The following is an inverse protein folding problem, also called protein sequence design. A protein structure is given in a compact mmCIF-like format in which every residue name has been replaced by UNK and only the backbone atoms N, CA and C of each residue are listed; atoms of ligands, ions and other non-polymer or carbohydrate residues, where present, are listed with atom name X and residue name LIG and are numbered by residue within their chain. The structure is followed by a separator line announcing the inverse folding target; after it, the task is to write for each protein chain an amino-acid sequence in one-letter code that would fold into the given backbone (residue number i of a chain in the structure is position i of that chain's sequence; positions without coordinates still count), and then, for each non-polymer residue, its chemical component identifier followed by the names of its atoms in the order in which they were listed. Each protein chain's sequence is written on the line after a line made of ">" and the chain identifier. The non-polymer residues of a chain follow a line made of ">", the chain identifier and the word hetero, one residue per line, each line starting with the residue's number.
data_IF_811851342347
#
_entry.id   IF_811851342347
#
_cell.length_a   1.000
_cell.length_b   1.000
_cell.length_c   1.000
_cell.angle_alpha   90.00
_cell.angle_beta   90.00
_cell.angle_gamma   90.00
#
_symmetry.space_group_name_H-M   'P 1'
#
loop_
_entity.id
_entity.type
_entity.pdbx_description
1 polymer ?
#
# COMPACT_ATOMS: atom_id res chain seq x y z
N UNK A 1 -31.12 12.35 0.65
CA UNK A 1 -30.58 13.68 0.62
C UNK A 1 -29.42 13.94 1.33
N UNK A 2 -29.75 14.31 2.60
CA UNK A 2 -29.02 14.14 4.14
C UNK A 2 -27.54 13.27 3.58
N UNK A 3 -27.25 12.29 4.22
CA UNK A 3 -25.98 11.69 3.68
C UNK A 3 -24.77 12.22 2.63
N UNK A 4 -25.28 12.42 0.98
CA UNK A 4 -24.80 13.16 0.46
C UNK A 4 -24.43 14.45 0.24
N UNK A 5 -25.13 15.64 0.91
CA UNK A 5 -25.07 16.74 1.39
C UNK A 5 -23.79 16.53 2.57
N UNK A 6 -24.18 15.59 3.99
CA UNK A 6 -22.90 15.58 4.82
C UNK A 6 -21.49 15.07 4.55
N UNK A 7 -21.54 14.48 3.46
CA UNK A 7 -20.17 13.64 2.33
C UNK A 7 -19.65 15.01 1.55
N UNK A 8 -20.55 15.76 0.80
CA UNK A 8 -19.68 16.81 0.28
C UNK A 8 -19.66 17.95 1.52
N UNK A 9 -20.06 18.01 2.85
CA UNK A 9 -19.11 18.92 3.89
C UNK A 9 -18.09 18.18 4.26
N UNK A 10 -18.17 17.22 4.54
CA UNK A 10 -16.86 16.54 5.07
C UNK A 10 -15.68 16.61 3.93
N UNK A 11 -16.02 16.42 2.24
CA UNK A 11 -14.74 16.74 1.82
C UNK A 11 -14.42 18.65 1.94
N UNK A 12 -15.68 19.39 2.03
CA UNK A 12 -15.10 20.87 2.06
C UNK A 12 -14.24 21.28 3.39
N UNK A 13 -14.70 20.14 4.45
CA UNK A 13 -13.93 20.57 5.57
C UNK A 13 -12.94 20.05 5.40
N UNK A 14 -12.20 18.46 4.79
CA UNK A 14 -10.62 18.10 4.26
C UNK A 14 -10.05 18.78 3.35
N UNK A 15 -10.58 19.64 2.50
CA UNK A 15 -9.78 20.65 0.86
C UNK A 15 -10.05 22.13 2.02
N UNK A 16 -9.94 22.30 2.56
CA UNK A 16 -10.72 23.96 3.25
C UNK A 16 -9.09 24.78 2.91
N UNK A 17 -9.17 25.65 2.64
CA UNK A 17 -7.77 26.54 1.95
C UNK A 17 -7.19 26.97 2.99
N UNK A 18 -7.23 27.22 4.22
CA UNK A 18 -6.48 27.70 5.46
C UNK A 18 -6.09 26.73 6.80
N UNK A 19 -6.18 25.53 6.21
CA UNK A 19 -6.30 24.75 6.75
C UNK A 19 -4.51 24.34 7.09
N UNK A 20 -3.58 23.94 8.67
CA UNK A 20 -2.34 24.02 8.87
C UNK A 20 -2.39 22.73 9.85
N UNK A 21 -0.92 22.26 10.48
CA UNK A 21 -0.71 21.12 10.47
C UNK A 21 -1.32 21.10 12.31
N UNK A 22 -1.25 21.73 12.97
CA UNK A 22 -2.40 22.22 14.08
C UNK A 22 -3.84 21.18 13.89
N UNK A 23 -4.71 21.82 12.77
CA UNK A 23 -5.32 21.32 12.24
C UNK A 23 -5.41 19.64 12.41
N UNK A 24 -4.49 18.90 12.15
CA UNK A 24 -4.31 17.64 12.09
C UNK A 24 -4.58 17.20 13.29
N UNK A 25 -4.04 17.71 14.36
CA UNK A 25 -4.48 17.23 15.71
C UNK A 25 -5.93 17.69 16.28
N UNK A 26 -6.42 18.52 15.89
CA UNK A 26 -7.42 18.94 16.56
C UNK A 26 -8.51 19.10 16.08
N UNK A 27 -8.53 18.85 14.38
CA UNK A 27 -9.64 18.71 13.39
C UNK A 27 -9.50 17.02 12.94
N UNK A 28 -8.61 16.72 12.72
CA UNK A 28 -8.42 15.50 11.72
C UNK A 28 -8.94 14.51 12.50
N UNK A 29 -8.64 14.32 13.88
CA UNK A 29 -9.51 13.58 14.82
C UNK A 29 -10.92 12.57 14.43
N UNK A 30 -11.67 13.93 14.09
CA UNK A 30 -13.29 13.54 13.93
C UNK A 30 -13.30 13.15 12.41
N UNK A 31 -12.55 13.71 11.40
CA UNK A 31 -13.05 13.64 10.16
C UNK A 31 -13.24 11.89 9.41
N UNK A 32 -12.46 11.35 9.84
CA UNK A 32 -12.82 9.66 9.53
C UNK A 32 -14.02 9.27 10.26
N UNK A 33 -14.14 9.61 11.19
CA UNK A 33 -15.66 9.18 11.89
C UNK A 33 -16.42 9.87 11.05
N UNK A 34 -16.52 10.84 10.98
CA UNK A 34 -17.36 11.57 9.72
C UNK A 34 -17.57 10.60 8.93
N UNK A 35 -16.64 10.49 8.02
CA UNK A 35 -17.14 9.59 6.54
C UNK A 35 -17.07 8.03 7.33
N UNK A 36 -16.85 7.72 8.03
CA UNK A 36 -17.06 6.38 8.63
C UNK A 36 -18.99 6.38 8.64
N UNK A 37 -19.70 7.09 9.40
CA UNK A 37 -20.81 7.27 9.75
C UNK A 37 -21.76 7.11 8.51
N UNK A 38 -21.49 8.11 7.42
CA UNK A 38 -21.88 8.26 5.85
C UNK A 38 -21.99 6.85 5.50
N UNK A 39 -20.87 6.03 5.04
CA UNK A 39 -20.44 5.28 4.77
C UNK A 39 -21.18 3.89 5.26
N UNK A 40 -21.51 3.43 6.82
CA UNK A 40 -22.10 2.25 7.51
C UNK A 40 -23.18 2.75 7.63
N UNK A 41 -23.97 4.59 7.52
CA UNK A 41 -25.33 4.56 6.92
C UNK A 41 -25.88 4.19 5.98
N UNK A 42 -25.22 3.39 4.50
CA UNK A 42 -25.68 3.23 3.41
C UNK A 42 -25.73 1.68 3.88
N UNK A 43 -27.31 1.10 3.81
CA UNK A 43 -27.64 -0.02 3.79
C UNK A 43 -27.13 -1.54 2.94
N UNK A 44 -26.96 -2.30 4.17
CA UNK A 44 -26.17 -3.82 3.79
C UNK A 44 -27.11 -4.58 2.49
N UNK A 45 -26.57 -5.20 1.92
CA UNK A 45 -26.71 -5.85 0.14
C UNK A 45 -27.58 -5.29 -0.65
N UNK A 46 -26.88 -3.67 -0.76
CA UNK A 46 -27.35 -2.81 -1.46
C UNK A 46 -26.24 -2.04 -2.03
N UNK A 47 -25.73 -1.66 -3.48
CA UNK A 47 -24.34 -1.09 -3.68
C UNK A 47 -23.85 0.39 -2.94
N UNK A 48 -23.47 0.58 -1.99
CA UNK A 48 -22.39 1.32 -1.20
C UNK A 48 -21.96 2.16 -2.35
N UNK A 49 -22.92 3.27 -2.95
CA UNK A 49 -22.67 4.72 -4.38
C UNK A 49 -21.69 5.16 -3.62
N UNK A 50 -22.15 5.92 -2.34
CA UNK A 50 -21.53 7.18 -1.52
C UNK A 50 -20.07 7.04 -1.12
N UNK A 51 -20.08 5.49 -0.79
CA UNK A 51 -18.32 4.93 -0.54
C UNK A 51 -17.69 4.75 -1.72
N UNK A 52 -18.64 4.27 -3.07
CA UNK A 52 -17.26 4.15 -3.92
C UNK A 52 -17.14 5.17 -4.69
N UNK A 53 -17.81 6.43 -4.49
CA UNK A 53 -17.65 8.06 -4.77
C UNK A 53 -16.53 8.70 -4.38
N UNK A 54 -16.64 8.43 -2.89
CA UNK A 54 -15.79 8.95 -1.64
C UNK A 54 -14.78 8.36 -1.79
N UNK A 55 -14.12 6.70 -2.17
CA UNK A 55 -13.08 6.23 -1.86
C UNK A 55 -12.58 6.82 -3.31
N UNK A 56 -12.88 6.93 -4.33
CA UNK A 56 -12.10 7.70 -5.72
C UNK A 56 -11.87 9.06 -5.57
N UNK A 57 -12.23 10.10 -5.04
CA UNK A 57 -11.95 10.86 -4.43
C UNK A 57 -11.01 10.86 -3.44
N UNK A 58 -10.95 10.77 -2.19
CA UNK A 58 -10.24 10.20 -1.31
C UNK A 58 -8.55 9.60 -1.90
N UNK A 59 -8.63 8.85 -2.81
CA UNK A 59 -7.61 8.03 -3.31
C UNK A 59 -6.90 9.10 -4.69
N UNK A 60 -7.70 9.61 -4.95
CA UNK A 60 -7.02 11.10 -5.95
C UNK A 60 -6.60 12.27 -4.82
N UNK A 61 -7.32 12.80 -4.03
CA UNK A 61 -6.69 13.32 -2.39
C UNK A 61 -5.05 12.30 -2.14
N UNK A 62 -5.22 11.48 -1.78
CA UNK A 62 -4.02 10.58 -1.45
C UNK A 62 -2.96 10.65 -2.28
N UNK A 63 -3.15 9.99 -4.08
CA UNK A 63 -2.23 10.77 -5.14
C UNK A 63 -1.31 11.29 -5.57
N UNK A 64 -2.39 12.57 -4.95
CA UNK A 64 -2.23 14.07 -5.51
C UNK A 64 -0.38 14.57 -4.55
N UNK A 65 0.62 14.70 -5.43
CA UNK A 65 1.75 14.49 -5.09
C UNK A 65 2.25 16.12 -4.29
N UNK A 66 1.03 17.16 -4.54
CA UNK A 66 1.24 18.42 -4.26
C UNK A 66 2.16 19.57 -4.61
N UNK A 67 2.25 19.27 -5.94
CA UNK A 67 3.39 19.66 -6.96
C UNK A 67 2.92 21.39 -6.38
N UNK A 68 1.84 21.75 -6.71
CA UNK A 68 1.56 22.97 -6.44
C UNK A 68 2.04 23.72 -5.09
N UNK A 69 1.88 23.37 -4.04
CA UNK A 69 2.31 23.38 -2.63
C UNK A 69 3.89 23.30 -2.80
N UNK A 70 4.67 22.54 -3.61
CA UNK A 70 6.30 22.82 -3.91
C UNK A 70 6.44 23.63 -4.64
N UNK A 71 5.63 24.37 -5.63
CA UNK A 71 5.94 25.47 -6.29
C UNK A 71 5.58 27.07 -5.19
N UNK A 72 5.51 26.49 -4.09
CA UNK A 72 4.99 27.84 -3.00
C UNK A 72 3.89 28.54 -3.66
N UNK A 73 3.20 28.00 -4.19
CA UNK A 73 1.39 28.14 -4.56
C UNK A 73 0.74 28.24 -3.37
N UNK A 74 0.33 28.73 -3.44
CA UNK A 74 -0.97 29.07 -2.12
C UNK A 74 -2.33 28.22 -2.29
N UNK A 75 -1.84 26.70 -2.23
CA UNK A 75 -2.79 25.86 -2.18
C UNK A 75 -4.23 25.86 -1.49
N UNK A 76 -5.34 25.79 -1.79
CA UNK A 76 -6.55 24.91 -1.15
C UNK A 76 -6.18 23.96 -0.07
N UNK A 77 -5.55 24.35 1.17
CA UNK A 77 -5.57 23.64 2.31
C UNK A 77 -3.64 23.54 2.42
N UNK A 78 -2.99 24.12 2.05
CA UNK A 78 -1.60 24.16 2.49
C UNK A 78 -0.62 25.04 3.09
N UNK A 79 -0.71 24.71 4.53
CA UNK A 79 0.04 25.39 4.87
C UNK A 79 1.18 25.27 5.54
N UNK A 80 2.56 25.79 5.90
CA UNK A 80 3.64 25.80 5.92
C UNK A 80 4.21 25.03 5.19
N UNK A 81 3.44 24.82 3.71
CA UNK A 81 4.50 23.78 2.33
C UNK A 81 3.56 22.86 2.75
N UNK A 82 2.92 22.10 3.85
CA UNK A 82 2.31 20.50 3.89
C UNK A 82 0.85 20.70 3.08
N UNK A 83 0.67 19.66 2.58
CA UNK A 83 -0.25 18.87 1.84
C UNK A 83 -1.11 18.41 3.10
N UNK A 84 -2.15 19.19 3.77
CA UNK A 84 -2.99 18.66 4.50
C UNK A 84 -3.99 18.11 3.75
N UNK A 85 -5.09 18.10 3.15
CA UNK A 85 -5.98 17.56 2.16
C UNK A 85 -5.43 16.35 2.23
N UNK A 86 -4.20 15.86 1.35
CA UNK A 86 -3.62 14.62 1.82
C UNK A 86 -3.56 13.70 2.89
N UNK A 87 -2.53 14.27 4.08
CA UNK A 87 -3.24 13.99 5.49
C UNK A 87 -4.13 13.32 5.55
N UNK A 88 -5.47 13.84 5.26
CA UNK A 88 -6.41 13.61 5.90
C UNK A 88 -7.11 12.73 5.34
N UNK A 89 -7.06 12.43 3.99
CA UNK A 89 -7.54 11.67 2.84
C UNK A 89 -6.65 10.26 3.19
N UNK A 90 -5.15 10.10 3.25
CA UNK A 90 -4.82 9.27 4.81
C UNK A 90 -5.28 8.21 5.82
N UNK A 91 -5.58 9.49 6.53
CA UNK A 91 -6.36 9.32 7.52
C UNK A 91 -7.91 8.61 7.42
N UNK A 92 -8.46 9.10 6.76
CA UNK A 92 -9.88 8.42 6.40
C UNK A 92 -9.96 7.04 5.53
N UNK A 93 -8.84 6.94 4.82
CA UNK A 93 -8.52 5.39 4.36
C UNK A 93 -8.16 4.28 5.45
N UNK A 94 -7.53 4.91 6.07
CA UNK A 94 -7.06 4.10 7.13
C UNK A 94 -8.22 3.36 7.97
N UNK A 95 -9.09 3.98 8.34
CA UNK A 95 -10.34 3.30 8.89
C UNK A 95 -11.27 2.69 7.82
N UNK A 96 -11.39 3.51 7.11
CA UNK A 96 -12.11 3.09 5.65
C UNK A 96 -11.20 1.60 5.57
N UNK A 97 -10.45 1.46 5.29
CA UNK A 97 -9.86 -0.35 4.94
C UNK A 97 -9.40 -0.69 6.19
N UNK A 98 -9.49 -0.22 7.51
CA UNK A 98 -9.21 -1.44 8.84
C UNK A 98 -11.18 -1.80 8.72
N UNK A 99 -11.86 -1.33 8.32
CA UNK A 99 -13.35 -1.46 8.53
C UNK A 99 -13.65 -2.66 7.74
N UNK A 100 -14.26 -3.67 8.79
CA UNK A 100 -14.54 -5.17 8.83
C UNK A 100 -16.09 -5.42 7.87
N UNK A 101 -16.55 -4.39 8.24
CA UNK A 101 -18.09 -4.63 7.32
C UNK A 101 -17.80 -4.17 6.06
N UNK A 102 -17.24 -2.98 5.66
CA UNK A 102 -16.88 -2.86 4.07
C UNK A 102 -15.76 -3.36 3.30
N UNK A 103 -15.45 -4.60 4.19
CA UNK A 103 -14.36 -5.19 3.07
C UNK A 103 -14.86 -5.31 2.09
N UNK A 104 -15.93 -6.41 1.62
CA UNK A 104 -16.79 -6.47 0.33
C UNK A 104 -16.39 -5.48 -0.64
N UNK A 105 -16.85 -4.04 -0.29
CA UNK A 105 -16.43 -3.18 -1.40
C UNK A 105 -15.18 -2.52 -1.61
N UNK A 106 -14.56 -2.49 0.09
CA UNK A 106 -13.44 -1.52 -0.51
C UNK A 106 -12.48 -2.09 -1.14
N UNK A 107 -12.47 -3.57 -1.20
CA UNK A 107 -10.73 -4.71 -1.88
C UNK A 107 -10.88 -4.29 -2.85
N UNK A 108 -11.94 -3.95 -3.93
CA UNK A 108 -11.85 -3.43 -5.54
C UNK A 108 -10.35 -1.74 -5.37
N UNK A 109 -10.53 -1.30 -4.24
CA UNK A 109 -9.97 -0.43 -3.69
C UNK A 109 -8.45 -0.69 -3.37
N UNK A 110 -7.87 -1.25 -2.91
CA UNK A 110 -6.81 -1.65 -2.37
C UNK A 110 -5.75 -1.93 -3.16
N UNK A 111 -5.95 -1.61 -4.22
CA UNK A 111 -4.74 -1.71 -5.01
C UNK A 111 -4.17 -0.24 -5.55
N UNK A 112 -4.87 0.48 -5.54
CA UNK A 112 -4.94 1.79 -5.94
C UNK A 112 -4.40 2.43 -4.30
N UNK A 113 -4.84 1.92 -3.19
CA UNK A 113 -4.79 2.55 -1.34
C UNK A 113 -2.86 2.00 -1.62
N UNK A 114 -2.93 0.92 -1.87
CA UNK A 114 -1.50 0.57 -1.58
C UNK A 114 -0.31 1.32 -2.41
N UNK A 115 -0.47 1.60 -3.84
CA UNK A 115 -0.05 2.13 -4.55
C UNK A 115 0.13 3.86 -4.20
N UNK A 116 -0.86 4.62 -3.60
CA UNK A 116 -1.02 5.83 -2.97
C UNK A 116 -0.06 6.01 -1.56
N UNK A 117 -0.44 5.28 -0.62
CA UNK A 117 0.71 4.54 0.24
C UNK A 117 2.17 4.95 -0.09
N UNK A 118 2.47 3.96 -0.91
CA UNK A 118 3.61 3.53 -0.85
C UNK A 118 4.18 4.77 -2.06
N UNK A 119 3.97 5.25 -2.48
CA UNK A 119 4.22 6.91 -3.27
C UNK A 119 4.59 7.60 -1.92
N UNK A 120 3.52 7.76 -1.13
CA UNK A 120 3.25 8.55 0.29
C UNK A 120 4.58 8.46 1.30
N UNK A 121 5.26 7.52 1.35
CA UNK A 121 6.26 7.29 2.19
C UNK A 121 7.84 8.27 1.87
N UNK A 122 7.69 8.34 0.41
CA UNK A 122 8.66 9.33 -0.31
C UNK A 122 8.51 10.85 -0.27
N UNK A 123 7.11 11.32 0.67
CA UNK A 123 6.81 12.62 0.65
C UNK A 123 7.71 13.78 1.35
N UNK A 124 8.18 14.50 1.06
CA UNK A 124 9.05 15.40 2.04
C UNK A 124 8.50 16.06 3.38
N UNK A 125 7.00 15.73 3.05
CA UNK A 125 6.47 16.09 4.38
C UNK A 125 6.12 15.06 5.66
N UNK A 126 6.73 15.47 6.46
CA UNK A 126 6.58 14.57 7.33
C UNK A 126 5.05 13.57 7.78
N UNK A 127 3.77 14.59 8.02
CA UNK A 127 2.84 14.30 8.26
C UNK A 127 1.69 12.86 7.08
N UNK A 128 2.16 13.84 5.75
CA UNK A 128 1.76 12.75 4.61
C UNK A 128 2.59 10.98 5.18
N UNK A 129 4.05 11.10 5.51
CA UNK A 129 4.39 9.55 5.40
C UNK A 129 3.82 9.01 6.78
N UNK A 130 3.72 9.73 7.87
CA UNK A 130 2.64 9.31 9.18
C UNK A 130 1.64 8.63 8.36
N UNK A 131 1.11 9.51 7.94
CA UNK A 131 -0.36 8.94 7.44
C UNK A 131 -0.48 8.05 6.22
N UNK A 132 0.37 7.90 5.47
CA UNK A 132 0.76 6.50 4.67
C UNK A 132 1.61 5.50 5.22
N UNK A 133 2.18 5.89 6.11
CA UNK A 133 2.32 4.34 7.11
C UNK A 133 0.98 3.85 7.80
N UNK A 134 0.29 4.56 7.83
CA UNK A 134 -0.82 4.32 8.91
C UNK A 134 -2.05 3.45 8.23
N UNK A 135 -1.95 4.03 6.97
CA UNK A 135 -2.96 3.50 5.96
C UNK A 135 -2.58 2.25 5.30
N UNK A 136 -0.80 2.32 4.95
CA UNK A 136 -0.54 0.84 4.90
C UNK A 136 -0.66 -0.43 5.46
N UNK A 137 -0.51 0.15 6.77
CA UNK A 137 -0.86 -0.59 7.81
C UNK A 137 -2.23 -1.55 7.74
N UNK A 138 -3.30 -0.70 7.73
CA UNK A 138 -4.38 -1.22 7.74
C UNK A 138 -4.39 -1.88 5.66
N UNK A 139 -4.35 -1.12 5.46
CA UNK A 139 -4.27 -2.15 3.49
C UNK A 139 -3.36 -3.50 3.72
N UNK A 140 -2.23 -3.25 4.32
CA UNK A 140 -1.83 -4.81 3.81
C UNK A 140 -2.19 -5.89 4.96
N UNK A 141 -2.90 -5.39 6.00
CA UNK A 141 -3.97 -6.40 6.52
C UNK A 141 -5.19 -6.69 6.03
N UNK A 142 -5.58 -5.57 5.67
CA UNK A 142 -6.39 -6.21 4.42
C UNK A 142 -5.85 -7.03 3.12
N UNK A 143 -4.84 -6.74 2.31
CA UNK A 143 -4.74 -7.78 1.49
C UNK A 143 -3.76 -9.24 1.87
N UNK A 144 -3.36 -8.95 3.01
CA UNK A 144 -2.41 -10.46 3.20
C UNK A 144 -3.09 -11.06 4.72
N UNK A 145 -3.93 -10.46 5.41
CA UNK A 145 -4.65 -10.71 6.62
C UNK A 145 -3.68 -10.50 7.80
N UNK A 146 -3.28 -11.15 9.06
CA UNK A 146 -2.88 -11.04 10.26
C UNK A 146 -1.78 -11.62 10.22
N UNK A 147 -0.61 -11.15 10.07
CA UNK A 147 0.69 -12.37 10.61
C UNK A 147 0.24 -12.48 12.34
N UNK A 148 0.61 -13.42 12.72
CA UNK A 148 0.23 -14.30 13.91
C UNK A 148 1.73 -14.41 14.30
N UNK A 149 2.55 -13.31 14.25
CA UNK A 149 3.67 -13.03 15.65
C UNK A 149 3.98 -13.91 16.65
N UNK A 150 2.83 -13.63 17.23
CA UNK A 150 2.83 -14.34 19.09
C UNK A 150 2.99 -15.67 18.86
N UNK A 151 2.59 -16.52 17.80
CA UNK A 151 3.03 -17.53 17.89
C UNK A 151 3.68 -18.65 16.47
N UNK A 152 4.30 -18.49 16.27
CA UNK A 152 5.20 -19.01 15.00
C UNK A 152 4.98 -20.86 15.06
N UNK A 153 5.26 -21.45 16.14
CA UNK A 153 4.93 -22.74 16.41
C UNK A 153 3.96 -23.32 16.24
N UNK A 154 2.67 -22.48 15.86
CA UNK A 154 1.23 -23.08 15.68
C UNK A 154 0.96 -23.26 14.15
N UNK A 155 2.44 -23.42 13.65
CA UNK A 155 1.84 -23.98 12.14
C UNK A 155 1.26 -23.00 11.01
N UNK A 156 -0.06 -22.44 11.59
CA UNK A 156 -1.42 -22.00 10.97
C UNK A 156 -1.19 -20.45 10.63
N UNK A 157 0.18 -20.23 11.10
CA UNK A 157 0.51 -18.48 10.35
C UNK A 157 0.76 -18.71 8.92
N UNK A 158 1.88 -19.38 8.51
CA UNK A 158 2.43 -19.60 7.20
C UNK A 158 1.48 -19.97 6.48
N UNK A 159 -0.05 -21.17 6.85
CA UNK A 159 -0.71 -21.80 5.87
C UNK A 159 -1.81 -20.73 5.66
N UNK A 160 -2.14 -19.79 6.43
CA UNK A 160 -3.33 -18.72 6.13
C UNK A 160 -2.59 -17.68 5.27
N UNK A 161 -1.34 -17.72 5.12
CA UNK A 161 -0.57 -16.17 4.11
C UNK A 161 -1.22 -16.57 2.60
N UNK A 162 -1.06 -15.46 1.87
CA UNK A 162 -1.79 -15.19 0.80
C UNK A 162 -0.91 -15.98 -0.42
N UNK A 163 -0.72 -16.72 -1.09
CA UNK A 163 0.35 -17.18 -2.20
C UNK A 163 0.38 -15.66 -3.11
N UNK A 164 1.81 -15.80 -3.21
CA UNK A 164 2.33 -14.70 -4.24
C UNK A 164 1.41 -14.55 -5.17
N UNK A 165 1.24 -15.76 -6.44
CA UNK A 165 0.20 -15.69 -7.78
C UNK A 165 -0.74 -14.84 -7.54
N UNK A 166 -1.83 -15.74 -5.95
CA UNK A 166 -2.75 -15.27 -5.49
C UNK A 166 -3.06 -13.75 -5.36
N UNK A 167 -2.01 -13.55 -4.94
CA UNK A 167 -2.27 -11.81 -4.52
C UNK A 167 -2.47 -10.57 -5.35
N UNK A 168 -1.34 -11.27 -6.87
CA UNK A 168 -1.04 -10.57 -7.72
C UNK A 168 -2.07 -10.84 -8.91
N UNK A 169 -3.01 -12.09 -8.46
CA UNK A 169 -3.87 -12.20 -9.83
C UNK A 169 -4.89 -11.21 -9.15
N UNK A 170 -5.26 -11.27 -8.14
CA UNK A 170 -6.22 -10.88 -7.27
C UNK A 170 -5.78 -8.94 -7.40
N UNK A 171 -4.72 -8.20 -7.17
CA UNK A 171 -4.46 -7.27 -7.37
C UNK A 171 -3.38 -6.73 -8.67
N UNK A 172 -3.64 -6.91 -10.22
CA UNK A 172 -2.62 -7.16 -11.20
C UNK A 172 -1.75 -5.80 -11.65
N UNK A 173 -2.20 -4.82 -11.11
CA UNK A 173 -1.51 -3.54 -11.09
C UNK A 173 -0.97 -3.44 -9.97
N UNK A 174 -0.34 -3.71 -9.12
CA UNK A 174 0.30 -4.26 -8.03
C UNK A 174 1.50 -4.50 -8.26
N UNK A 175 1.43 -5.47 -9.71
CA UNK A 175 2.85 -5.75 -10.13
C UNK A 175 3.87 -5.24 -10.23
N UNK A 176 3.50 -4.47 -11.79
CA UNK A 176 4.63 -3.59 -12.07
C UNK A 176 4.99 -2.64 -11.41
N UNK A 177 4.06 -2.00 -10.49
CA UNK A 177 4.49 -0.59 -9.91
C UNK A 177 5.50 -1.01 -8.89
N UNK A 178 5.34 -2.31 -8.02
CA UNK A 178 5.92 -2.73 -7.26
C UNK A 178 7.11 -2.89 -7.56
N UNK A 179 7.00 -3.76 -8.45
CA UNK A 179 8.94 -4.24 -9.13
C UNK A 179 9.28 -3.02 -9.72
N UNK A 180 8.97 -1.84 -10.49
CA UNK A 180 9.01 -0.87 -10.57
C UNK A 180 9.98 0.04 -9.49
N UNK A 181 9.23 0.26 -8.31
CA UNK A 181 9.77 0.95 -7.19
C UNK A 181 10.81 0.01 -6.65
N UNK A 182 10.89 -0.91 -6.16
CA UNK A 182 12.18 -1.61 -5.97
C UNK A 182 13.41 -2.02 -6.52
N UNK A 183 13.18 -2.19 -8.01
CA UNK A 183 14.27 -2.07 -9.10
C UNK A 183 14.86 -0.18 -8.30
N UNK A 184 14.57 0.69 -8.63
CA UNK A 184 14.84 2.14 -8.30
C UNK A 184 15.13 2.19 -6.91
N UNK A 185 14.71 1.57 -6.00
CA UNK A 185 15.20 1.10 -4.39
C UNK A 185 16.95 0.45 -4.09
N UNK A 186 16.84 -0.77 -5.07
CA UNK A 186 17.93 -0.96 -5.41
C UNK A 186 18.84 -1.00 -5.88
N UNK A 187 18.91 0.00 -7.02
CA UNK A 187 19.52 1.26 -7.42
C UNK A 187 19.89 1.88 -6.40
N UNK A 188 19.40 2.50 -5.91
CA UNK A 188 20.10 3.61 -5.06
C UNK A 188 20.91 3.12 -3.65
N UNK A 189 20.38 1.78 -3.35
CA UNK A 189 21.46 1.15 -2.98
C UNK A 189 22.65 1.07 -2.50
N UNK A 190 22.84 0.83 -4.13
CA UNK A 190 24.09 0.16 -4.83
C UNK A 190 24.98 1.48 -5.23
N UNK A 191 24.55 2.10 -5.76
CA UNK A 191 25.21 3.66 -6.08
C UNK A 191 25.85 4.43 -4.41
N UNK A 192 25.00 4.40 -3.56
CA UNK A 192 25.26 5.02 -2.08
C UNK A 192 26.38 3.68 -1.44
N UNK A 193 26.74 2.26 -2.41
CA UNK A 193 27.69 1.38 -1.86
C UNK A 193 28.99 1.98 -2.35
N UNK A 194 28.79 2.73 -3.43
CA UNK A 194 30.25 2.97 -4.26
C UNK A 194 30.64 4.23 -3.96
N UNK A 195 29.87 5.22 -3.35
CA UNK A 195 30.41 6.59 -2.36
C UNK A 195 30.12 6.27 -1.21
N UNK A 196 31.50 6.36 -1.05
CA UNK A 196 32.23 5.64 0.56
C UNK A 196 31.85 6.65 1.61
N UNK A 197 30.53 7.76 1.14
CA UNK A 197 29.63 8.12 2.06
C UNK A 197 28.93 7.30 3.19
N UNK A 198 29.13 7.96 4.63
CA UNK A 198 28.08 7.18 5.71
C UNK A 198 27.02 7.09 5.59
N UNK A 199 26.23 6.02 5.80
CA UNK A 199 24.89 5.59 6.31
C UNK A 199 24.00 6.02 4.72
N UNK A 200 23.84 5.85 3.99
CA UNK A 200 23.37 5.72 2.72
C UNK A 200 21.89 6.22 2.87
N UNK A 201 21.47 7.02 2.34
CA UNK A 201 19.92 7.07 2.51
C UNK A 201 19.47 5.80 1.77
N UNK A 202 18.41 5.16 2.94
CA UNK A 202 17.51 4.05 2.29
C UNK A 202 16.14 4.66 1.52
N UNK A 203 15.77 4.09 0.47
CA UNK A 203 14.67 4.61 -0.08
C UNK A 203 13.68 4.00 0.45
N UNK A 204 12.39 5.42 0.39
CA UNK A 204 11.76 5.18 2.04
C UNK A 204 10.45 3.76 1.10
N UNK A 205 10.57 3.84 -0.41
CA UNK A 205 9.37 2.77 -0.77
C UNK A 205 10.03 1.40 -0.12
N UNK A 206 11.68 0.89 0.14
CA UNK A 206 11.66 -0.43 -0.12
C UNK A 206 11.46 -1.07 1.07
N UNK A 207 11.34 -0.29 2.38
CA UNK A 207 10.80 -1.18 3.41
C UNK A 207 9.11 -1.72 3.38
N UNK A 208 8.39 -0.87 2.72
CA UNK A 208 7.22 -1.24 2.53
C UNK A 208 7.12 -2.21 1.87
N UNK A 209 7.54 -2.17 0.56
CA UNK A 209 7.86 -3.24 -0.44
C UNK A 209 8.11 -4.75 0.00
N UNK A 210 9.46 -4.38 0.56
CA UNK A 210 10.22 -5.74 1.54
C UNK A 210 8.81 -6.27 2.52
N UNK A 211 8.33 -5.81 3.53
CA UNK A 211 7.28 -5.81 4.40
C UNK A 211 6.00 -7.09 3.66
N UNK A 212 5.37 -6.17 2.38
CA UNK A 212 4.19 -6.95 1.88
C UNK A 212 4.77 -8.18 1.53
N UNK A 213 6.04 -8.12 0.46
CA UNK A 213 6.61 -9.38 -0.12
C UNK A 213 6.75 -10.64 1.20
N UNK A 214 7.70 -10.29 1.95
CA UNK A 214 7.51 -11.06 3.50
C UNK A 214 6.20 -11.36 4.05
N UNK A 215 5.14 -11.58 3.67
CA UNK A 215 3.92 -11.64 4.16
C UNK A 215 2.71 -12.76 2.93
N UNK A 216 3.79 -12.69 1.82
CA UNK A 216 3.39 -14.07 1.00
C UNK A 216 3.86 -15.25 1.02
N UNK A 217 3.37 -16.40 0.84
CA UNK A 217 3.64 -17.92 0.33
C UNK A 217 4.11 -18.28 -0.96
N UNK A 218 5.01 -19.21 -0.76
CA UNK A 218 5.66 -19.74 -2.64
C UNK A 218 3.57 -19.89 -3.08
N UNK A 219 4.25 -19.90 -4.33
CA UNK A 219 3.38 -20.10 -5.60
C UNK A 219 3.28 -21.61 -5.38
N UNK A 220 1.79 -21.92 -5.22
CA UNK A 220 1.21 -23.45 -5.15
C UNK A 220 1.50 -23.85 -6.11
N UNK A 221 2.16 -23.72 -7.19
CA UNK A 221 2.74 -24.43 -8.89
C UNK A 221 4.41 -24.63 -8.50
N UNK A 222 5.31 -23.85 -7.86
CA UNK A 222 6.38 -23.53 -7.63
C UNK A 222 6.87 -25.32 -7.89
N UNK A 223 7.54 -25.28 -9.15
CA UNK A 223 8.17 -27.20 -9.03
C UNK A 223 8.98 -26.95 -7.53
N UNK A 224 8.20 -27.90 -6.98
CA UNK A 224 9.71 -28.57 -5.90
C UNK A 224 10.39 -29.47 -6.71
N UNK A 225 11.59 -28.88 -6.63
CA UNK A 225 12.52 -29.19 -7.48
C UNK A 225 12.88 -30.67 -7.37
N UNK A 226 12.69 -32.15 -7.82
CA UNK A 226 12.36 -32.69 -7.79
C UNK A 226 10.89 -33.77 -8.09
N UNK A 227 9.60 -33.18 -8.74
CA UNK A 227 8.70 -34.06 -9.28
C UNK A 227 8.41 -33.76 -10.69
N UNK A 228 8.78 -34.97 -11.52
CA UNK A 228 8.61 -34.82 -13.01
C UNK A 228 7.52 -34.65 -13.54
N UNK A 229 7.02 -33.72 -14.14
CA UNK A 229 5.42 -33.35 -14.28
C UNK A 229 5.13 -34.19 -15.47
N UNK A 230 4.35 -35.38 -14.91
CA UNK A 230 3.73 -35.31 -17.25
C UNK A 230 3.03 -34.22 -17.58
N UNK A 231 3.26 -34.65 -18.65
CA UNK A 231 2.08 -33.87 -19.63
C UNK A 231 0.57 -34.33 -19.44
N UNK A 232 0.12 -33.30 -19.24
CA UNK A 232 -1.48 -33.38 -19.29
C UNK A 232 -2.21 -31.65 -19.35
N UNK A 233 -2.48 -31.39 -20.81
CA UNK A 233 -3.28 -30.44 -21.34
C UNK A 233 -3.61 -29.32 -20.81
N UNK A 234 -2.77 -28.25 -20.35
CA UNK A 234 -4.04 -27.21 -20.07
C UNK A 234 -3.77 -26.02 -20.98
N UNK A 235 -4.88 -25.32 -21.20
CA UNK A 235 -5.38 -23.88 -22.31
C UNK A 235 -3.98 -23.07 -22.42
N UNK A 236 -3.68 -22.56 -23.38
CA UNK A 236 -2.66 -21.98 -23.92
C UNK A 236 -3.00 -20.56 -23.99
N UNK A 237 -4.46 -19.99 -23.37
CA UNK A 237 -4.64 -18.94 -23.50
C UNK A 237 -4.43 -18.20 -21.99
N UNK A 238 -4.12 -18.99 -20.69
CA UNK A 238 -4.06 -18.19 -19.59
C UNK A 238 -2.29 -18.31 -19.66
N UNK A 239 -1.78 -18.98 -20.00
CA UNK A 239 -0.26 -18.97 -19.64
C UNK A 239 0.56 -17.55 -20.09
N UNK A 240 -0.15 -16.55 -20.62
CA UNK A 240 0.92 -15.22 -21.18
C UNK A 240 0.43 -14.57 -20.44
N UNK A 241 -0.29 -14.19 -19.74
CA UNK A 241 -0.89 -13.26 -18.68
C UNK A 241 -0.17 -13.52 -17.46
N UNK A 242 0.01 -14.99 -16.55
CA UNK A 242 0.46 -15.80 -15.90
C UNK A 242 2.15 -15.50 -16.30
N UNK A 243 2.79 -15.03 -16.85
CA UNK A 243 4.13 -14.65 -16.94
C UNK A 243 4.36 -13.08 -16.67
N UNK A 244 3.51 -12.53 -16.80
CA UNK A 244 4.38 -10.95 -16.70
C UNK A 244 3.68 -10.50 -15.37
N UNK A 245 2.43 -11.41 -14.38
CA UNK A 245 2.48 -11.17 -12.98
C UNK A 245 3.38 -12.41 -11.99
N UNK A 246 4.39 -12.85 -12.74
CA UNK A 246 5.22 -13.94 -11.82
C UNK A 246 6.30 -13.22 -10.69
N UNK A 247 5.63 -13.78 -9.23
CA UNK A 247 6.31 -13.23 -7.87
C UNK A 247 7.51 -13.60 -7.94
N UNK A 248 8.57 -14.57 -8.97
CA UNK A 248 10.13 -14.72 -9.13
C UNK A 248 10.71 -13.61 -9.61
N UNK A 249 10.15 -12.58 -10.46
CA UNK A 249 10.22 -11.05 -10.55
C UNK A 249 11.19 -10.07 -10.15
N UNK A 250 10.34 -10.71 -8.32
CA UNK A 250 11.16 -9.57 -7.56
C UNK A 250 12.74 -10.48 -7.34
N UNK A 251 13.00 -11.08 -7.08
CA UNK A 251 13.55 -12.04 -6.76
C UNK A 251 15.52 -11.62 -6.95
N UNK A 252 15.63 -10.91 -8.47
CA UNK A 252 16.67 -10.59 -8.49
C UNK A 252 17.09 -8.91 -7.52
N UNK A 253 16.02 -8.30 -7.43
CA UNK A 253 16.05 -6.91 -7.07
C UNK A 253 16.23 -6.97 -5.09
N UNK A 254 15.31 -8.23 -5.10
CA UNK A 254 15.50 -8.50 -3.68
C UNK A 254 17.14 -8.83 -2.92
N UNK A 255 17.53 -9.89 -4.54
CA UNK A 255 18.93 -10.32 -3.89
C UNK A 255 19.66 -9.20 -3.63
N UNK A 256 19.66 -8.22 -4.60
CA UNK A 256 20.27 -7.39 -4.51
C UNK A 256 20.28 -6.22 -3.45
N UNK A 257 19.10 -6.27 -2.67
CA UNK A 257 18.99 -5.71 -1.69
C UNK A 257 19.78 -6.40 -0.39
N UNK A 258 19.70 -7.86 -0.05
CA UNK A 258 19.77 -8.30 0.83
C UNK A 258 21.46 -8.55 0.54
N UNK A 259 22.51 -7.48 -0.52
CA UNK A 259 23.65 -7.62 -0.18
C UNK A 259 24.35 -6.10 0.46
N UNK A 260 23.30 -5.38 0.55
CA UNK A 260 23.40 -4.16 1.09
C UNK A 260 24.05 -4.25 2.45
N UNK A 261 24.68 -2.75 2.66
CA UNK A 261 25.54 -2.35 3.43
C UNK A 261 24.49 -2.63 5.12
N UNK A 262 23.08 -2.20 4.99
CA UNK A 262 22.18 -1.78 5.86
C UNK A 262 21.74 -2.92 6.16
N UNK A 263 22.39 -3.68 7.62
CA UNK A 263 21.78 -4.92 8.59
C UNK A 263 20.14 -5.12 8.02
N UNK A 264 18.98 -4.03 8.73
CA UNK A 264 17.88 -4.11 8.86
C UNK A 264 17.36 -4.29 7.32
N UNK A 265 17.87 -3.73 6.22
CA UNK A 265 17.31 -3.96 4.82
C UNK A 265 18.07 -5.72 4.18
N UNK A 266 18.76 -6.06 4.59
CA UNK A 266 19.15 -6.94 4.80
C UNK A 266 18.03 -8.61 5.29
N UNK A 267 18.06 -8.06 6.43
CA UNK A 267 17.24 -8.88 7.04
C UNK A 267 15.70 -8.93 6.69
N UNK A 268 15.25 -7.61 6.18
CA UNK A 268 13.83 -7.79 5.78
C UNK A 268 14.10 -8.00 4.14
N UNK A 269 14.90 -7.79 3.20
CA UNK A 269 15.71 -8.83 1.92
C UNK A 269 15.44 -10.58 2.42
N UNK A 270 16.09 -11.05 3.34
CA UNK A 270 16.18 -12.34 3.52
C UNK A 270 14.58 -12.51 3.56
N UNK A 271 14.01 -12.02 4.58
CA UNK A 271 12.55 -12.65 5.15
C UNK A 271 11.69 -12.33 3.71
N UNK A 272 11.77 -12.14 2.80
CA UNK A 272 11.11 -11.51 1.42
C UNK A 272 11.65 -12.22 0.29
N UNK A 273 12.57 -12.79 0.38
CA UNK A 273 12.48 -13.53 -0.93
C UNK A 273 12.37 -15.00 -0.61
N UNK A 274 12.23 -15.38 0.45
CA UNK A 274 11.97 -16.50 0.66
C UNK A 274 10.45 -17.11 0.22
N UNK A 275 9.32 -16.23 -0.16
CA UNK A 275 8.10 -16.16 -1.11
C UNK A 275 8.26 -16.45 -2.25
N UNK A 276 9.76 -15.40 -2.95
CA UNK A 276 9.88 -15.63 -4.28
C UNK A 276 10.77 -16.50 -4.80
N UNK A 277 10.94 -17.88 -3.79
CA UNK A 277 11.83 -18.84 -4.91
C UNK A 277 11.24 -20.24 -4.15
#
# INVERSE_FOLDING_TARGET
>A
RQPREWLASLFERTTRPEQDVRDLIRRSAGIPFGFMAVFLAEPRGVPRTLLHEALEKLLDLANDDGEYVRRGEVARGASQGVHVPQVHAFNVLRFVFADKELTTETVGFAAKGLTAAIKGFSSPHWEVRNGATLAYAALLTKVVGYMNVANPKAGGASRRAVAGDDFFRRFPTTHPFLLAKLVEAADALESTRKENDGAGAVHPALYPILALLSRLRPAAGAPARGKEAGEDDVDKNDSVVAGDLDPAAFAPAVRRCARGRVHAVRAAAARALAPLI
#
